data_IF_797467260378
#
_entry.id   IF_797467260378
#
_cell.length_a   1.000
_cell.length_b   1.000
_cell.length_c   1.000
_cell.angle_alpha   90.00
_cell.angle_beta   90.00
_cell.angle_gamma   90.00
#
_symmetry.space_group_name_H-M   'P 1'
#
loop_
_entity.id
_entity.type
_entity.pdbx_description
1 polymer ?
#
# COMPACT_ATOMS: atom_id res chain seq x y z
N UNK A 1 -22.66 -18.54 -13.52
CA UNK A 1 -22.52 -19.60 -12.98
C UNK A 1 -20.91 -19.56 -12.31
N UNK A 2 -19.96 -20.56 -11.74
CA UNK A 2 -18.90 -20.82 -11.38
C UNK A 2 -17.81 -20.39 -13.04
N UNK A 3 -17.92 -20.53 -14.04
CA UNK A 3 -17.31 -20.08 -14.42
C UNK A 3 -16.77 -18.85 -14.60
N UNK A 4 -18.27 -18.22 -15.09
CA UNK A 4 -18.41 -16.50 -15.28
C UNK A 4 -17.88 -15.98 -13.80
N UNK A 5 -18.42 -16.70 -12.63
CA UNK A 5 -17.68 -15.90 -11.56
C UNK A 5 -16.17 -16.09 -11.26
N UNK A 6 -15.96 -16.98 -11.53
CA UNK A 6 -14.14 -16.91 -11.79
C UNK A 6 -13.65 -16.01 -12.34
N UNK A 7 -14.07 -15.80 -13.83
CA UNK A 7 -13.38 -14.98 -14.65
C UNK A 7 -14.04 -13.39 -14.17
N UNK A 8 -14.69 -13.35 -13.47
CA UNK A 8 -15.06 -11.69 -12.89
C UNK A 8 -14.07 -11.66 -11.79
N UNK A 9 -14.00 -12.47 -11.46
CA UNK A 9 -13.31 -12.33 -9.95
C UNK A 9 -11.14 -12.19 -10.50
N UNK A 10 -11.12 -12.75 -11.43
CA UNK A 10 -10.19 -12.48 -12.23
C UNK A 10 -9.79 -11.12 -12.46
N UNK A 11 -10.73 -10.67 -12.97
CA UNK A 11 -10.81 -9.72 -14.04
C UNK A 11 -10.54 -8.40 -12.59
N UNK A 12 -11.14 -8.65 -11.49
CA UNK A 12 -11.39 -7.54 -10.05
C UNK A 12 -10.11 -7.88 -9.84
N UNK A 13 -9.32 -8.83 -9.88
CA UNK A 13 -8.38 -9.22 -9.26
C UNK A 13 -6.90 -8.42 -9.75
N UNK A 14 -7.06 -8.30 -11.10
CA UNK A 14 -5.97 -7.75 -12.05
C UNK A 14 -6.37 -6.10 -12.26
N UNK A 15 -7.07 -5.87 -11.79
CA UNK A 15 -7.57 -4.68 -11.49
C UNK A 15 -6.97 -3.97 -10.26
N UNK A 16 -7.54 -4.48 -9.36
CA UNK A 16 -7.08 -4.29 -7.97
C UNK A 16 -5.57 -4.27 -7.99
N UNK A 17 -4.76 -5.35 -8.16
CA UNK A 17 -3.28 -5.01 -8.64
C UNK A 17 -2.98 -3.96 -9.32
N UNK A 18 -3.69 -3.44 -10.38
CA UNK A 18 -3.07 -2.92 -11.04
C UNK A 18 -2.92 -1.34 -9.88
N UNK A 19 -4.81 -1.19 -10.02
CA UNK A 19 -4.93 0.29 -9.15
C UNK A 19 -4.13 0.19 -7.79
N UNK A 20 -4.02 -0.78 -7.05
CA UNK A 20 -2.99 -0.84 -5.58
C UNK A 20 -1.89 -1.07 -6.05
N UNK A 21 -1.12 -1.01 -6.96
CA UNK A 21 0.39 -0.89 -7.22
C UNK A 21 1.06 -0.23 -6.06
N UNK A 22 0.65 1.32 -6.34
CA UNK A 22 1.53 2.12 -4.67
C UNK A 22 1.52 1.49 -3.18
N UNK A 23 0.22 0.84 -3.16
CA UNK A 23 0.22 -0.23 -2.01
C UNK A 23 0.87 -1.34 -1.49
N UNK A 24 0.93 -1.65 -3.03
CA UNK A 24 2.09 -3.23 -2.77
C UNK A 24 3.67 -2.95 -2.94
N UNK A 25 3.95 -1.48 -3.25
CA UNK A 25 5.19 -0.87 -3.26
C UNK A 25 5.85 -0.78 -2.07
N UNK A 26 4.52 0.21 -1.62
CA UNK A 26 4.63 0.45 0.30
C UNK A 26 4.63 -0.86 1.16
N UNK A 27 4.09 -1.29 1.11
CA UNK A 27 3.45 -2.88 1.89
C UNK A 27 4.96 -3.56 1.58
N UNK A 28 5.81 -3.92 0.40
CA UNK A 28 6.91 -4.59 0.08
C UNK A 28 8.37 -3.61 0.85
N UNK A 29 8.42 -2.25 0.14
CA UNK A 29 9.30 -1.34 1.08
C UNK A 29 8.92 -1.45 2.74
N UNK A 30 7.72 -1.21 3.11
CA UNK A 30 7.57 -1.66 5.02
C UNK A 30 8.45 -3.19 5.34
N UNK A 31 8.16 -3.76 4.57
CA UNK A 31 8.53 -5.62 5.00
C UNK A 31 10.10 -5.11 4.92
N UNK A 32 10.87 -5.05 3.93
CA UNK A 32 11.83 -5.00 3.73
C UNK A 32 12.73 -4.46 4.82
N UNK A 33 12.32 -2.81 4.90
CA UNK A 33 12.91 -2.59 6.93
C UNK A 33 12.99 -2.87 7.72
N UNK A 34 11.38 -4.47 7.91
CA UNK A 34 11.96 -5.02 8.82
C UNK A 34 10.80 -4.56 9.63
N UNK A 35 9.58 -3.75 9.49
CA UNK A 35 8.65 -3.09 10.32
C UNK A 35 7.46 -3.33 9.90
N UNK A 36 6.33 -3.96 10.93
CA UNK A 36 4.94 -4.05 10.84
C UNK A 36 3.97 -3.45 10.37
N UNK A 37 3.11 -3.41 10.46
CA UNK A 37 2.37 -1.93 10.03
C UNK A 37 2.07 -1.18 11.36
N UNK A 38 1.87 -2.27 12.01
CA UNK A 38 1.68 -0.85 13.66
C UNK A 38 3.29 -0.22 13.37
N UNK A 39 4.52 -0.36 13.31
CA UNK A 39 5.57 0.15 13.64
C UNK A 39 5.65 1.21 12.93
N UNK A 40 5.49 0.94 11.57
CA UNK A 40 5.17 2.14 10.37
C UNK A 40 4.34 3.07 11.15
N UNK A 41 3.38 3.18 11.59
CA UNK A 41 2.26 3.90 11.99
C UNK A 41 2.95 4.67 12.85
N UNK A 42 3.85 3.65 14.07
CA UNK A 42 3.99 4.79 15.21
C UNK A 42 4.85 5.23 14.67
N UNK A 43 5.91 4.82 13.54
CA UNK A 43 7.12 5.84 13.21
C UNK A 43 5.89 6.96 12.53
N UNK A 44 4.67 7.44 11.61
CA UNK A 44 4.66 8.33 11.15
C UNK A 44 3.49 9.15 11.98
N UNK A 45 3.37 8.21 13.50
CA UNK A 45 2.23 9.32 13.90
C UNK A 45 0.87 9.14 13.46
N UNK A 46 0.72 7.76 13.10
CA UNK A 46 -1.02 7.84 12.32
C UNK A 46 -1.40 6.72 12.51
N UNK A 47 -2.37 5.84 12.64
CA UNK A 47 -3.00 4.78 13.21
C UNK A 47 -2.55 3.91 12.03
N UNK A 48 -2.54 2.54 12.85
CA UNK A 48 -2.49 0.92 11.99
C UNK A 48 -3.06 0.99 11.08
N UNK A 49 -4.65 1.45 10.77
CA UNK A 49 -5.59 1.63 9.94
C UNK A 49 -5.19 2.49 8.86
N UNK A 50 -4.85 3.55 8.78
CA UNK A 50 -4.37 4.28 8.17
C UNK A 50 -3.17 3.41 6.96
N UNK A 51 -2.61 2.61 7.61
CA UNK A 51 -1.33 1.94 6.81
C UNK A 51 -1.93 0.86 6.28
N UNK A 52 -2.73 0.33 6.69
CA UNK A 52 -3.57 -0.48 6.04
C UNK A 52 -4.33 -0.06 4.78
N UNK A 53 -4.80 0.96 5.37
CA UNK A 53 -5.72 1.28 3.95
C UNK A 53 -4.61 1.87 2.99
N UNK A 54 -3.60 2.48 3.22
CA UNK A 54 -2.62 2.61 2.17
C UNK A 54 -2.29 1.49 1.38
N UNK A 55 -1.94 0.44 2.39
CA UNK A 55 -1.23 -0.89 1.73
C UNK A 55 -2.56 -1.49 0.31
N UNK A 56 -3.60 -1.47 1.21
CA UNK A 56 -4.75 -2.02 0.22
C UNK A 56 -5.44 -1.19 -0.97
N UNK A 57 -5.03 0.10 -0.57
CA UNK A 57 -5.44 0.72 -2.17
C UNK A 57 -6.77 1.71 -1.48
N UNK A 58 -7.09 1.10 -0.41
CA UNK A 58 -8.44 2.14 -0.23
C UNK A 58 -8.54 3.58 0.26
N UNK A 59 -6.72 3.67 0.70
CA UNK A 59 -6.76 5.48 0.94
C UNK A 59 -6.01 6.19 -0.15
N UNK A 60 -6.15 7.10 -0.53
CA UNK A 60 -4.90 7.62 -1.83
C UNK A 60 -4.02 8.47 -0.75
N UNK A 61 -2.76 7.93 -1.05
CA UNK A 61 -1.76 8.58 -0.53
C UNK A 61 -1.09 9.80 -0.83
N UNK A 62 -1.22 10.85 -0.27
CA UNK A 62 -1.25 12.32 -0.03
C UNK A 62 0.55 12.69 -0.96
N UNK A 63 0.72 13.33 -1.59
CA UNK A 63 1.94 13.75 -1.78
C UNK A 63 2.89 14.14 -0.61
N UNK A 64 2.35 15.24 0.93
CA UNK A 64 3.26 14.90 2.20
C UNK A 64 3.58 13.51 2.73
N UNK A 65 2.33 12.84 2.69
CA UNK A 65 2.23 11.31 3.36
C UNK A 65 3.56 10.80 2.59
N UNK A 66 3.46 10.43 1.37
CA UNK A 66 4.24 10.13 0.92
C UNK A 66 5.81 10.40 0.73
N UNK A 67 5.93 11.66 0.85
CA UNK A 67 7.39 11.62 1.02
C UNK A 67 7.98 11.26 2.87
N UNK A 68 6.75 11.82 3.75
CA UNK A 68 6.94 10.55 5.58
C UNK A 68 7.37 9.57 4.90
N UNK A 69 6.57 8.68 4.37
CA UNK A 69 6.50 7.71 4.39
C UNK A 69 7.84 6.92 3.44
N UNK A 70 8.81 7.82 2.71
CA UNK A 70 9.70 7.24 1.93
C UNK A 70 10.82 7.90 3.14
N UNK A 71 11.18 8.74 3.71
CA UNK A 71 11.86 9.31 4.69
C UNK A 71 11.82 8.14 5.42
N UNK A 72 10.72 7.86 6.33
CA UNK A 72 10.85 6.36 7.10
C UNK A 72 11.72 5.18 7.02
N UNK A 73 11.35 4.84 5.31
CA UNK A 73 11.55 3.28 5.29
C UNK A 73 12.62 4.05 4.11
N UNK A 74 13.17 5.05 4.09
CA UNK A 74 14.85 5.23 2.78
C UNK A 74 14.29 4.86 1.52
N UNK A 75 13.22 4.78 1.01
CA UNK A 75 12.83 4.83 -0.16
C UNK A 75 12.55 6.07 -1.08
N UNK A 76 12.97 6.11 -2.44
CA UNK A 76 12.44 7.54 -3.04
C UNK A 76 11.13 7.70 -2.96
N UNK A 77 10.96 8.66 -2.98
CA UNK A 77 9.36 9.00 -3.49
C UNK A 77 8.62 8.95 -4.51
N UNK A 78 9.44 8.51 -5.37
CA UNK A 78 8.84 8.45 -7.04
C UNK A 78 8.35 7.03 -7.04
N UNK A 79 8.40 5.95 -5.78
CA UNK A 79 8.49 4.47 -6.16
C UNK A 79 6.85 4.66 -5.78
N UNK A 80 6.25 5.36 -4.90
CA UNK A 80 5.00 5.38 -4.16
C UNK A 80 4.03 6.65 -4.09
N UNK A 81 4.85 7.21 -5.18
CA UNK A 81 3.72 8.35 -5.45
C UNK A 81 3.40 8.70 -6.64
#
# INVERSE_FOLDING_TARGET
>A
DNADSVAIEETDFWKEMQSNRIGNLLSAARLKAGLSQAQLAEKLGIRQNMVSDYERGKRRLSPSMAKRIAKTLKIKVDRIS
#
